data_IF_762270464842
#
_entry.id   IF_762270464842
#
_cell.length_a   1.000
_cell.length_b   1.000
_cell.length_c   1.000
_cell.angle_alpha   90.00
_cell.angle_beta   90.00
_cell.angle_gamma   90.00
#
_symmetry.space_group_name_H-M   'P 1'
#
loop_
_entity.id
_entity.type
_entity.pdbx_description
1 polymer ?
#
# COMPACT_ATOMS: atom_id res chain seq x y z
N UNK A 1 -12.71 7.48 39.22
CA UNK A 1 -12.17 7.90 37.95
C UNK A 1 -11.92 7.14 37.06
N UNK A 2 -12.45 7.26 35.76
CA UNK A 2 -12.61 5.58 34.57
C UNK A 2 -11.33 6.27 33.76
N UNK A 3 -10.67 5.21 33.48
CA UNK A 3 -9.57 5.42 32.37
C UNK A 3 -9.71 6.82 31.32
N UNK A 4 -11.19 6.59 30.82
CA UNK A 4 -11.57 7.42 29.47
C UNK A 4 -11.45 9.02 30.53
N UNK A 5 -11.73 9.58 31.65
CA UNK A 5 -12.23 10.90 32.31
C UNK A 5 -10.28 10.86 32.64
N UNK A 6 -9.39 9.87 33.11
CA UNK A 6 -7.68 10.21 33.05
C UNK A 6 -7.64 11.05 31.91
N UNK A 7 -8.05 10.31 30.78
CA UNK A 7 -7.39 10.65 28.93
C UNK A 7 -7.72 11.99 29.03
N UNK A 8 -9.17 12.55 29.21
CA UNK A 8 -10.03 13.87 29.17
C UNK A 8 -9.01 14.53 29.90
N UNK A 9 -8.75 14.09 30.96
CA UNK A 9 -8.22 15.15 31.88
C UNK A 9 -6.57 16.04 31.36
N UNK A 10 -5.64 14.73 30.92
CA UNK A 10 -4.60 14.65 29.83
C UNK A 10 -4.64 15.51 28.73
N UNK A 11 -5.96 15.39 27.76
CA UNK A 11 -6.22 15.92 26.79
C UNK A 11 -6.47 17.92 27.07
N UNK A 12 -7.16 17.84 27.78
CA UNK A 12 -7.29 19.19 28.16
C UNK A 12 -6.14 20.32 28.82
N UNK A 13 -5.49 19.37 29.49
CA UNK A 13 -4.30 19.51 30.41
C UNK A 13 -3.11 20.24 29.21
N UNK A 14 -3.00 18.84 28.34
CA UNK A 14 -1.74 19.54 26.84
C UNK A 14 -2.52 20.33 26.16
N UNK A 15 -3.99 20.61 25.82
CA UNK A 15 -4.18 21.63 25.03
C UNK A 15 -4.00 23.29 25.86
N UNK A 16 -4.01 23.76 27.10
CA UNK A 16 -4.09 24.34 27.89
C UNK A 16 -2.37 24.85 27.95
N UNK A 17 -1.43 24.31 28.13
CA UNK A 17 -0.24 23.68 28.03
C UNK A 17 0.30 24.63 26.82
N UNK A 18 -1.01 24.46 25.69
CA UNK A 18 -0.48 24.91 24.10
C UNK A 18 -0.80 26.54 24.03
N UNK A 19 -1.69 26.79 25.02
CA UNK A 19 -2.25 28.12 24.93
C UNK A 19 -4.00 27.79 24.41
N UNK A 20 -4.70 26.85 24.25
CA UNK A 20 -6.02 26.67 23.68
C UNK A 20 -6.83 25.88 25.20
N UNK A 21 -7.34 27.01 25.07
CA UNK A 21 -8.87 26.86 26.51
C UNK A 21 -10.03 26.48 25.93
N UNK A 22 -10.64 25.48 25.96
CA UNK A 22 -11.84 24.90 25.85
C UNK A 22 -13.07 25.95 26.07
N UNK A 23 -13.71 26.55 25.03
CA UNK A 23 -14.70 27.36 25.53
C UNK A 23 -15.92 27.08 24.51
N UNK A 24 -17.10 27.45 25.36
CA UNK A 24 -18.39 27.27 24.32
C UNK A 24 -18.19 27.90 22.72
N UNK A 25 -17.58 28.78 22.80
CA UNK A 25 -17.36 29.16 20.68
C UNK A 25 -16.12 28.49 20.58
N UNK A 26 -15.28 27.12 21.10
CA UNK A 26 -14.65 26.73 20.17
C UNK A 26 -15.36 25.76 18.86
N UNK A 27 -14.63 25.33 18.03
CA UNK A 27 -15.73 24.85 16.87
C UNK A 27 -15.25 23.21 17.58
N UNK A 28 -16.37 22.45 16.84
CA UNK A 28 -16.79 21.42 17.27
C UNK A 28 -15.62 20.43 17.04
N UNK A 29 -15.28 20.83 15.61
CA UNK A 29 -13.69 19.78 14.90
C UNK A 29 -12.37 19.84 15.54
N UNK A 30 -12.21 21.06 16.83
CA UNK A 30 -11.19 21.05 17.14
C UNK A 30 -10.51 20.36 18.26
N UNK A 31 -11.52 19.90 18.80
CA UNK A 31 -11.75 19.01 20.14
C UNK A 31 -10.73 17.67 19.31
N UNK A 32 -11.94 16.60 18.44
CA UNK A 32 -11.44 15.78 18.15
C UNK A 32 -9.97 15.89 17.31
N UNK A 33 -9.84 16.83 16.60
CA UNK A 33 -8.38 17.09 16.19
C UNK A 33 -7.02 16.97 17.14
N UNK A 34 -7.40 17.34 18.60
CA UNK A 34 -6.35 17.75 18.83
C UNK A 34 -5.94 16.35 19.80
N UNK A 35 -6.87 15.18 20.04
CA UNK A 35 -7.01 14.31 20.31
C UNK A 35 -6.64 13.24 19.04
N UNK A 36 -6.95 13.34 17.99
CA UNK A 36 -6.44 12.75 16.79
C UNK A 36 -4.42 13.18 16.89
N UNK A 37 -3.67 14.49 16.76
CA UNK A 37 -2.64 15.30 17.05
C UNK A 37 -2.14 14.15 18.11
N UNK A 38 -2.78 13.82 19.34
CA UNK A 38 -1.97 13.60 20.50
C UNK A 38 -2.08 11.98 20.53
N UNK A 39 -2.79 11.20 19.85
CA UNK A 39 -2.29 9.71 19.64
C UNK A 39 -1.45 9.25 18.64
N UNK A 40 -1.94 10.33 17.62
CA UNK A 40 -1.80 9.86 16.51
C UNK A 40 0.46 10.11 16.02
N UNK A 41 0.84 11.52 16.63
CA UNK A 41 1.72 12.14 16.40
C UNK A 41 2.91 10.96 17.23
N UNK A 42 2.21 10.79 18.58
CA UNK A 42 2.94 9.83 19.76
C UNK A 42 3.57 8.42 18.61
N UNK A 43 2.37 7.75 18.16
CA UNK A 43 1.99 6.83 17.38
C UNK A 43 3.20 6.65 15.99
N UNK A 44 2.82 7.58 15.38
CA UNK A 44 4.02 7.78 14.14
C UNK A 44 5.39 8.41 14.94
N UNK A 45 5.61 8.90 15.39
CA UNK A 45 6.88 8.76 16.12
C UNK A 45 7.78 7.64 16.66
N UNK A 46 7.18 6.92 17.68
CA UNK A 46 7.50 5.43 18.24
C UNK A 46 7.40 4.99 16.83
N UNK A 47 6.87 4.57 15.32
CA UNK A 47 6.67 3.35 14.04
C UNK A 47 8.02 4.16 13.53
N UNK A 48 8.14 5.52 13.60
CA UNK A 48 9.11 6.18 12.25
C UNK A 48 10.46 5.81 13.24
N UNK A 49 10.58 6.71 14.32
CA UNK A 49 11.62 6.07 14.87
C UNK A 49 11.98 4.90 14.73
N UNK A 50 11.35 4.04 15.37
CA UNK A 50 11.57 2.15 15.38
C UNK A 50 11.97 1.94 13.97
N UNK A 51 11.19 2.57 13.01
CA UNK A 51 11.59 1.80 11.76
C UNK A 51 13.07 2.41 11.32
N UNK A 52 13.20 3.91 11.30
CA UNK A 52 14.43 4.30 11.27
C UNK A 52 16.08 3.96 12.03
N UNK A 53 15.48 3.52 13.40
CA UNK A 53 16.30 3.15 14.16
C UNK A 53 16.87 1.54 13.77
N UNK A 54 15.40 0.74 12.93
CA UNK A 54 15.65 -0.50 12.59
C UNK A 54 17.03 -0.63 11.23
N UNK A 55 16.33 0.49 10.69
CA UNK A 55 17.24 1.03 9.22
C UNK A 55 18.46 0.99 9.50
N UNK A 56 18.75 2.07 10.54
CA UNK A 56 20.18 2.40 11.02
C UNK A 56 21.04 0.89 11.72
N UNK A 57 20.51 0.06 12.25
CA UNK A 57 21.32 -0.60 12.53
C UNK A 57 21.35 -1.79 11.75
N UNK A 58 20.56 -2.22 10.96
CA UNK A 58 20.48 -2.84 9.60
C UNK A 58 21.69 -2.23 8.23
N UNK A 59 21.96 -1.46 8.11
CA UNK A 59 22.87 -0.12 7.67
C UNK A 59 24.26 -0.39 8.16
N UNK A 60 24.46 -0.15 9.55
CA UNK A 60 25.41 -0.16 9.96
C UNK A 60 25.98 -1.74 10.36
N UNK A 61 25.14 -2.85 10.53
CA UNK A 61 25.07 -4.50 10.24
C UNK A 61 25.74 -4.89 8.63
N UNK A 62 25.08 -4.33 7.90
CA UNK A 62 25.15 -4.17 6.34
C UNK A 62 26.35 -3.80 5.89
N UNK A 63 26.98 -2.71 6.39
CA UNK A 63 28.64 -1.66 5.94
C UNK A 63 29.51 -3.07 6.28
N UNK A 64 29.18 -4.06 7.63
CA UNK A 64 30.67 -4.82 7.38
C UNK A 64 30.31 -6.35 7.19
N UNK A 65 29.69 -6.06 6.50
CA UNK A 65 29.65 -7.96 5.79
C UNK A 65 28.91 -7.77 4.45
N UNK A 66 28.97 -6.94 3.63
CA UNK A 66 28.94 -6.71 1.71
C UNK A 66 30.23 -6.55 1.10
N UNK A 67 30.36 -7.69 0.46
CA UNK A 67 31.37 -7.77 -1.08
C UNK A 67 31.12 -6.47 -1.82
N UNK A 68 31.43 -5.34 -2.16
CA UNK A 68 31.43 -4.47 -3.24
C UNK A 68 31.64 -5.08 -4.78
N UNK A 69 30.46 -5.40 -4.41
CA UNK A 69 29.57 -5.90 -6.23
C UNK A 69 29.63 -4.51 -6.95
N UNK A 70 30.25 -3.81 -7.68
CA UNK A 70 29.88 -2.89 -8.69
C UNK A 70 29.77 -3.18 -9.90
N UNK A 71 28.23 -3.38 -10.46
CA UNK A 71 28.17 -3.45 -11.27
C UNK A 71 28.13 -2.49 -12.41
N UNK A 72 29.11 -2.44 -13.56
CA UNK A 72 29.06 -1.59 -14.32
C UNK A 72 27.97 -0.91 -14.80
N UNK A 73 28.18 0.78 -15.00
CA UNK A 73 26.69 1.42 -15.15
C UNK A 73 26.20 1.17 -16.52
N UNK A 74 25.00 0.72 -16.36
CA UNK A 74 24.19 0.32 -17.94
C UNK A 74 23.75 1.89 -18.52
N UNK A 75 24.82 2.42 -19.89
CA UNK A 75 24.25 3.46 -20.15
C UNK A 75 22.62 4.04 -20.46
N UNK A 76 22.14 5.11 -19.52
CA UNK A 76 21.02 5.49 -19.34
C UNK A 76 19.95 4.84 -18.05
N UNK A 77 20.79 3.39 -17.63
CA UNK A 77 20.39 3.64 -16.30
C UNK A 77 20.85 4.21 -14.73
N UNK A 78 19.86 4.58 -13.96
CA UNK A 78 20.52 5.28 -12.83
C UNK A 78 20.82 4.58 -11.63
N UNK A 79 21.86 4.79 -10.70
CA UNK A 79 22.31 3.56 -9.85
C UNK A 79 21.36 3.08 -8.73
N UNK A 80 20.00 3.87 -9.04
CA UNK A 80 19.04 2.91 -8.39
C UNK A 80 18.03 2.75 -9.43
N UNK A 81 16.83 1.92 -9.00
CA UNK A 81 15.34 1.97 -10.05
C UNK A 81 14.75 3.33 -9.99
N UNK A 82 14.80 3.76 -8.59
CA UNK A 82 13.41 4.62 -8.51
C UNK A 82 14.34 5.96 -8.62
N UNK A 83 15.23 5.82 -9.11
CA UNK A 83 15.79 7.26 -9.62
C UNK A 83 15.49 7.36 -10.85
N UNK A 84 15.42 6.02 -11.66
CA UNK A 84 15.37 6.22 -13.20
C UNK A 84 14.03 6.40 -13.35
N UNK A 85 12.97 5.46 -12.60
CA UNK A 85 11.57 6.03 -12.86
C UNK A 85 11.36 7.34 -12.35
N UNK A 86 11.85 8.59 -11.67
CA UNK A 86 11.61 9.52 -11.28
C UNK A 86 12.01 10.43 -12.97
N UNK A 87 13.20 9.85 -13.29
CA UNK A 87 13.83 11.07 -14.33
C UNK A 87 12.69 10.78 -15.20
N UNK A 88 12.31 9.37 -15.76
CA UNK A 88 11.45 8.92 -17.02
C UNK A 88 10.41 9.37 -17.06
N UNK A 89 9.22 9.73 -15.87
CA UNK A 89 7.91 9.53 -15.54
C UNK A 89 7.56 10.42 -14.54
N UNK A 90 8.25 11.60 -14.27
CA UNK A 90 7.99 12.35 -13.70
C UNK A 90 6.94 13.18 -13.57
N UNK A 91 6.66 13.81 -14.87
CA UNK A 91 5.09 14.54 -14.82
C UNK A 91 4.10 13.11 -14.50
N UNK A 92 4.01 11.86 -15.28
CA UNK A 92 2.74 11.11 -14.51
C UNK A 92 3.22 10.93 -13.37
N UNK A 93 4.14 10.81 -12.59
CA UNK A 93 3.86 10.68 -10.91
C UNK A 93 3.21 11.35 -10.71
N UNK A 94 3.43 13.20 -10.93
CA UNK A 94 2.82 13.89 -10.14
C UNK A 94 1.14 13.97 -10.55
N UNK A 95 0.99 14.03 -11.15
CA UNK A 95 -0.37 13.50 -11.85
C UNK A 95 -1.22 12.33 -11.32
N UNK A 96 -0.48 11.48 -11.03
CA UNK A 96 -1.37 10.37 -9.86
C UNK A 96 -1.10 10.55 -8.56
N UNK A 97 0.05 11.53 -8.35
CA UNK A 97 -0.10 12.08 -7.11
C UNK A 97 -1.14 13.01 -6.24
N UNK A 98 -1.68 13.60 -7.73
CA UNK A 98 -3.19 14.71 -7.37
C UNK A 98 -4.16 14.18 -7.54
N UNK A 99 -4.57 12.91 -8.27
CA UNK A 99 -5.32 12.36 -8.42
C UNK A 99 -5.73 11.09 -7.17
N UNK A 100 -4.79 10.59 -6.45
CA UNK A 100 -4.25 10.08 -5.36
C UNK A 100 -4.78 11.14 -3.51
N UNK A 101 -4.21 12.11 -4.11
CA UNK A 101 -4.81 13.19 -3.29
C UNK A 101 -6.28 13.66 -3.32
N UNK A 102 -6.77 13.99 -4.57
CA UNK A 102 -8.29 14.10 -4.72
C UNK A 102 -9.14 12.76 -4.31
N UNK A 103 -8.86 11.20 -3.99
CA UNK A 103 -9.42 10.91 -3.69
C UNK A 103 -9.68 10.37 -2.27
N UNK A 104 -8.70 11.35 -1.45
CA UNK A 104 -9.18 11.45 -0.27
C UNK A 104 -10.17 12.11 0.60
N UNK A 105 -10.42 12.86 0.19
CA UNK A 105 -11.59 14.07 0.45
C UNK A 105 -12.86 13.22 0.10
N UNK A 106 -13.25 12.64 -1.12
CA UNK A 106 -13.96 11.97 -1.25
C UNK A 106 -14.17 10.72 -1.23
N UNK A 107 -13.04 10.01 -0.46
CA UNK A 107 -13.23 8.83 0.47
C UNK A 107 -14.38 9.26 1.70
N UNK A 108 -13.61 10.64 2.34
CA UNK A 108 -14.05 11.01 3.68
C UNK A 108 -16.01 11.43 3.78
N UNK A 109 -16.45 11.92 2.46
CA UNK A 109 -17.97 12.07 2.64
C UNK A 109 -18.21 10.58 1.84
N UNK A 110 -17.69 9.91 1.39
CA UNK A 110 -18.30 8.77 1.49
C UNK A 110 -18.80 7.55 2.77
N UNK A 111 -17.55 8.04 3.62
CA UNK A 111 -17.96 7.70 5.27
C UNK A 111 -18.64 8.63 5.75
N UNK A 112 -18.74 10.18 5.88
CA UNK A 112 -19.89 10.95 6.49
C UNK A 112 -21.30 11.09 6.15
N UNK A 113 -21.50 11.19 4.70
CA UNK A 113 -22.61 10.80 4.38
C UNK A 113 -23.70 9.64 4.79
N UNK A 114 -23.39 8.85 5.29
CA UNK A 114 -24.21 7.75 5.53
C UNK A 114 -24.32 7.86 7.02
N UNK A 115 -23.54 8.62 8.43
CA UNK A 115 -23.60 9.03 9.16
C UNK A 115 -24.55 10.05 9.16
N UNK A 116 -24.83 10.95 8.42
CA UNK A 116 -25.44 11.95 8.50
C UNK A 116 -27.20 11.58 7.97
N UNK A 117 -26.59 10.73 7.04
CA UNK A 117 -28.45 9.93 6.73
C UNK A 117 -28.83 9.64 8.20
N UNK A 118 -28.07 8.52 8.58
CA UNK A 118 -28.90 7.79 10.11
C UNK A 118 -28.99 9.44 11.26
N UNK A 119 -28.41 10.03 11.28
CA UNK A 119 -28.08 10.26 12.64
C UNK A 119 -28.95 11.81 12.60
N UNK A 120 -29.07 12.39 11.45
CA UNK A 120 -30.36 13.92 11.22
C UNK A 120 -31.29 13.34 10.17
N UNK A 121 -30.56 12.93 9.30
CA UNK A 121 -32.19 12.65 8.00
C UNK A 121 -33.13 11.81 8.56
N UNK A 122 -33.06 10.92 9.53
CA UNK A 122 -33.99 9.66 10.25
C UNK A 122 -34.87 9.88 11.12
N UNK A 123 -34.19 11.51 12.30
CA UNK A 123 -34.71 11.68 13.33
C UNK A 123 -35.75 13.05 12.66
N UNK A 124 -37.10 12.48 13.04
CA UNK A 124 -38.45 13.21 12.73
C UNK A 124 -38.48 14.46 13.71
N UNK A 125 -37.80 14.46 14.56
CA UNK A 125 -38.15 15.61 15.76
C UNK A 125 -37.48 16.87 15.33
N UNK A 126 -36.70 16.82 14.30
CA UNK A 126 -35.75 17.80 13.67
C UNK A 126 -36.26 18.91 12.31
N UNK A 127 -37.45 17.99 12.30
CA UNK A 127 -38.22 18.87 10.69
C UNK A 127 -39.51 19.73 10.66
N UNK A 128 -39.28 20.95 10.16
CA UNK A 128 -38.52 20.82 8.55
C UNK A 128 -36.83 21.82 9.61
N UNK A 129 -35.79 21.75 8.30
CA UNK A 129 -34.82 21.86 8.40
C UNK A 129 -34.46 23.24 7.24
N UNK A 130 -33.93 24.00 7.81
CA UNK A 130 -33.54 25.45 6.96
C UNK A 130 -32.07 25.16 6.47
N UNK A 131 -32.34 24.38 4.84
CA UNK A 131 -31.24 24.50 4.21
C UNK A 131 -31.00 25.28 2.96
N UNK A 132 -29.64 26.25 3.02
CA UNK A 132 -29.57 27.60 1.58
C UNK A 132 -31.20 28.55 2.03
N UNK A 133 -31.64 28.37 3.24
CA UNK A 133 -32.54 29.26 3.56
C UNK A 133 -34.03 29.00 2.96
N UNK A 134 -34.05 27.68 2.72
CA UNK A 134 -35.47 27.02 2.62
C UNK A 134 -35.98 26.35 3.39
N UNK A 135 -37.24 25.94 3.75
CA UNK A 135 -37.22 25.25 4.99
C UNK A 135 -37.85 23.68 4.09
N UNK A 136 -37.23 22.77 4.29
CA UNK A 136 -36.81 21.50 3.60
C UNK A 136 -37.75 20.70 4.75
N UNK A 137 -38.55 19.38 4.28
CA UNK A 137 -39.15 18.39 4.59
C UNK A 137 -37.76 17.17 4.63
N UNK A 138 -38.42 16.29 5.66
CA UNK A 138 -37.51 15.17 6.04
C UNK A 138 -37.42 14.19 4.52
N UNK A 139 -38.47 14.20 3.60
CA UNK A 139 -38.35 12.77 2.84
C UNK A 139 -37.30 13.83 1.72
N UNK A 140 -37.07 15.26 1.54
CA UNK A 140 -36.65 16.14 0.39
C UNK A 140 -35.67 16.26 0.91
N UNK A 141 -34.86 16.20 2.29
CA UNK A 141 -33.53 16.37 2.82
C UNK A 141 -33.24 14.89 2.69
N UNK A 142 -33.81 13.64 2.72
CA UNK A 142 -33.17 12.54 3.01
C UNK A 142 -32.90 12.46 1.33
N UNK A 143 -33.92 12.37 0.55
CA UNK A 143 -33.63 12.26 -1.18
C UNK A 143 -32.16 12.98 -1.35
N UNK A 144 -31.98 14.03 -0.63
CA UNK A 144 -30.86 15.01 -1.54
C UNK A 144 -29.74 14.27 -1.08
N UNK A 145 -29.64 13.90 0.61
CA UNK A 145 -28.13 13.44 1.13
C UNK A 145 -28.31 12.07 0.31
N UNK A 146 -29.61 11.11 -0.15
CA UNK A 146 -28.97 10.25 -0.47
C UNK A 146 -28.54 9.99 -2.33
N UNK A 147 -29.23 11.02 -2.68
CA UNK A 147 -28.39 11.39 -3.99
C UNK A 147 -26.97 12.13 -4.17
N UNK A 148 -26.72 12.50 -2.97
CA UNK A 148 -25.30 13.25 -3.05
C UNK A 148 -24.18 11.89 -2.11
N UNK A 149 -24.89 10.82 -1.52
CA UNK A 149 -23.72 9.85 -1.31
C UNK A 149 -23.59 9.09 -2.38
N UNK A 150 -24.73 8.44 -3.49
CA UNK A 150 -25.00 8.33 -4.83
C UNK A 150 -23.31 8.74 -5.43
N UNK A 151 -23.81 10.13 -5.52
CA UNK A 151 -22.94 10.56 -6.69
C UNK A 151 -21.29 10.31 -5.84
N UNK A 152 -21.14 10.66 -4.74
CA UNK A 152 -20.15 10.25 -3.73
C UNK A 152 -19.01 9.08 -4.25
N UNK A 153 -20.47 7.99 -4.18
CA UNK A 153 -19.68 6.67 -4.37
C UNK A 153 -19.23 6.62 -6.09
N UNK A 154 -19.85 6.77 -6.76
CA UNK A 154 -19.66 7.26 -7.94
C UNK A 154 -18.10 7.89 -8.32
N UNK A 155 -18.29 8.73 -7.81
CA UNK A 155 -16.75 9.92 -8.20
C UNK A 155 -15.26 8.92 -7.75
N UNK A 156 -16.26 8.35 -6.63
CA UNK A 156 -15.04 7.33 -5.72
C UNK A 156 -14.30 6.45 -7.00
N UNK A 157 -15.54 6.08 -7.29
CA UNK A 157 -15.46 4.76 -8.39
C UNK A 157 -14.78 5.16 -9.95
N UNK A 158 -14.96 6.02 -10.44
CA UNK A 158 -14.72 6.82 -11.53
C UNK A 158 -12.95 7.08 -11.02
N UNK A 159 -12.86 8.22 -9.99
CA UNK A 159 -11.53 8.28 -9.56
C UNK A 159 -10.41 6.99 -9.76
N UNK A 160 -10.89 5.87 -9.09
CA UNK A 160 -9.87 4.63 -8.65
C UNK A 160 -9.61 3.76 -10.03
N UNK A 161 -10.94 3.78 -10.91
CA UNK A 161 -11.03 3.73 -12.21
C UNK A 161 -9.92 4.11 -12.99
N UNK A 162 -9.69 5.66 -13.16
CA UNK A 162 -9.06 6.00 -14.08
C UNK A 162 -7.34 6.01 -13.27
N UNK A 163 -7.32 6.32 -12.29
CA UNK A 163 -5.95 6.07 -11.71
C UNK A 163 -5.24 4.79 -12.02
N UNK A 164 -6.11 3.73 -11.62
CA UNK A 164 -5.93 2.15 -12.26
C UNK A 164 -5.48 2.00 -13.72
N UNK A 165 -6.61 2.83 -14.39
CA UNK A 165 -5.98 2.80 -16.23
C UNK A 165 -4.55 3.58 -16.58
N UNK A 166 -4.82 4.80 -15.79
CA UNK A 166 -3.64 5.47 -16.08
C UNK A 166 -1.96 4.77 -15.65
N UNK A 167 -2.22 4.22 -14.20
CA UNK A 167 -1.35 3.62 -14.05
C UNK A 167 -1.16 1.99 -14.90
N UNK A 168 -1.62 1.79 -15.03
CA UNK A 168 -1.37 0.74 -16.89
C UNK A 168 -0.36 1.11 -17.73
N UNK A 169 -1.17 2.25 -18.17
CA UNK A 169 -0.68 2.98 -19.24
C UNK A 169 1.01 3.59 -18.89
N UNK A 170 1.10 4.48 -17.51
CA UNK A 170 2.80 4.37 -17.10
C UNK A 170 3.39 3.21 -16.92
N UNK A 171 3.20 2.16 -16.29
CA UNK A 171 3.95 1.01 -16.07
C UNK A 171 4.50 0.42 -17.73
N UNK A 172 3.44 -0.07 -18.63
CA UNK A 172 3.39 -0.16 -20.22
C UNK A 172 4.83 0.67 -20.82
N UNK A 173 4.16 1.84 -20.31
CA UNK A 173 5.08 2.71 -21.05
C UNK A 173 7.04 2.34 -20.62
N UNK A 174 6.79 2.81 -19.22
CA UNK A 174 7.86 2.43 -18.85
C UNK A 174 9.17 1.23 -18.89
N UNK A 175 7.80 -0.20 -19.39
CA UNK A 175 8.19 -1.44 -19.52
C UNK A 175 8.94 -1.40 -20.63
N UNK A 176 8.11 -0.69 -21.75
CA UNK A 176 8.70 -0.66 -22.99
C UNK A 176 10.38 -0.30 -22.99
N UNK A 177 10.06 1.20 -22.34
CA UNK A 177 11.42 1.89 -22.39
C UNK A 177 12.51 0.26 -21.64
N UNK A 178 12.08 0.16 -20.63
CA UNK A 178 13.71 -0.64 -19.70
C UNK A 178 13.59 -1.87 -20.66
N UNK A 179 12.97 -2.69 -21.56
CA UNK A 179 12.82 -3.59 -22.09
C UNK A 179 14.19 -3.21 -23.54
N UNK A 180 13.50 -1.98 -23.89
CA UNK A 180 15.01 -1.54 -25.06
C UNK A 180 16.36 -1.55 -24.34
N UNK A 181 16.20 -0.35 -23.27
CA UNK A 181 17.62 -0.70 -22.30
C UNK A 181 18.34 -1.83 -22.32
N UNK A 182 17.60 -2.73 -21.40
CA UNK A 182 17.75 -4.04 -21.49
C UNK A 182 18.69 -4.83 -22.94
N UNK A 183 17.37 -4.52 -23.72
CA UNK A 183 18.15 -5.01 -25.21
C UNK A 183 18.94 -4.87 -25.85
N UNK A 184 19.16 -3.25 -26.06
CA UNK A 184 20.48 -2.56 -26.05
C UNK A 184 21.94 -3.16 -25.85
N UNK A 185 21.62 -3.07 -24.60
CA UNK A 185 22.78 -3.43 -23.49
C UNK A 185 23.38 -5.16 -23.49
N UNK A 186 22.34 -5.88 -24.17
CA UNK A 186 22.54 -7.56 -24.47
C UNK A 186 23.29 -7.38 -25.95
N UNK A 187 22.82 -6.58 -26.89
CA UNK A 187 23.25 -6.88 -28.34
C UNK A 187 24.67 -5.79 -28.09
N UNK A 188 24.80 -5.14 -27.23
CA UNK A 188 26.22 -4.39 -26.63
C UNK A 188 27.39 -5.45 -26.99
N UNK A 189 27.17 -6.39 -25.79
CA UNK A 189 28.00 -7.37 -25.30
C UNK A 189 28.28 -8.80 -26.12
N UNK A 190 29.28 -9.09 -26.36
CA UNK A 190 29.53 -9.86 -27.94
C UNK A 190 30.17 -11.17 -26.87
N UNK A 191 30.38 -11.66 -25.29
CA UNK A 191 30.31 -12.38 -24.57
C UNK A 191 28.90 -12.95 -24.07
N UNK A 192 27.77 -11.95 -24.83
CA UNK A 192 26.49 -12.97 -23.96
C UNK A 192 26.62 -14.45 -24.09
N UNK A 193 27.00 -15.29 -23.87
CA UNK A 193 26.83 -16.88 -24.27
C UNK A 193 25.70 -17.13 -24.23
N UNK A 194 24.91 -17.17 -23.18
CA UNK A 194 23.66 -17.29 -22.83
C UNK A 194 22.58 -16.36 -23.56
N UNK A 195 22.44 -16.64 -24.78
CA UNK A 195 21.58 -16.43 -25.63
C UNK A 195 20.20 -16.48 -25.62
N UNK A 196 20.20 -17.88 -24.81
CA UNK A 196 18.56 -18.80 -24.53
C UNK A 196 17.59 -17.89 -23.40
N UNK A 197 18.49 -16.92 -22.55
CA UNK A 197 18.19 -16.54 -21.47
C UNK A 197 17.47 -14.88 -21.42
N UNK A 198 17.75 -14.70 -22.70
CA UNK A 198 17.28 -12.48 -23.02
C UNK A 198 16.17 -12.76 -23.34
N UNK A 199 15.33 -14.04 -23.82
CA UNK A 199 13.87 -14.15 -24.01
C UNK A 199 13.25 -14.29 -22.66
N UNK A 200 13.53 -14.96 -21.51
CA UNK A 200 12.66 -15.18 -20.59
C UNK A 200 12.22 -13.75 -19.77
N UNK A 201 13.79 -13.53 -19.74
CA UNK A 201 14.59 -11.90 -19.04
C UNK A 201 13.22 -11.11 -19.27
N UNK A 202 13.50 -10.51 -20.75
CA UNK A 202 12.48 -9.45 -21.32
C UNK A 202 10.89 -9.64 -21.41
N UNK A 203 10.66 -10.88 -21.74
CA UNK A 203 9.40 -11.50 -21.42
C UNK A 203 8.36 -11.32 -20.39
N UNK A 204 9.27 -12.04 -19.10
CA UNK A 204 8.75 -12.23 -17.65
C UNK A 204 9.17 -11.76 -16.65
N UNK A 205 11.06 -11.47 -16.77
CA UNK A 205 11.18 -10.99 -15.53
C UNK A 205 11.10 -9.45 -15.48
N UNK A 206 11.04 -9.01 -16.81
CA UNK A 206 11.13 -7.28 -16.09
C UNK A 206 9.86 -6.83 -16.25
N UNK A 207 8.66 -7.66 -16.47
CA UNK A 207 6.95 -7.64 -16.37
C UNK A 207 7.13 -6.34 -14.60
N UNK A 208 7.25 -7.16 -13.61
CA UNK A 208 7.13 -6.62 -12.36
C UNK A 208 7.49 -5.40 -12.17
N UNK A 209 9.14 -4.70 -13.20
CA UNK A 209 9.17 -3.40 -13.39
C UNK A 209 9.01 -2.51 -13.19
N UNK A 210 8.12 -2.87 -14.23
CA UNK A 210 6.82 -1.31 -14.87
C UNK A 210 5.49 -1.69 -13.66
N UNK A 211 4.51 -2.72 -13.07
CA UNK A 211 3.92 -2.22 -12.03
C UNK A 211 4.92 -1.42 -11.14
N UNK A 212 6.00 -1.57 -10.55
CA UNK A 212 7.22 -1.02 -9.64
C UNK A 212 7.07 0.51 -10.01
N UNK A 213 6.96 0.75 -11.15
CA UNK A 213 7.60 1.90 -11.66
C UNK A 213 5.75 2.77 -11.49
N UNK A 214 4.66 2.05 -11.67
CA UNK A 214 3.69 2.73 -11.81
C UNK A 214 3.35 2.99 -9.80
N UNK A 215 3.81 2.14 -9.12
CA UNK A 215 3.29 1.78 -8.02
C UNK A 215 4.22 2.68 -6.83
N UNK A 216 5.46 3.04 -7.01
CA UNK A 216 6.61 3.39 -6.42
C UNK A 216 6.13 4.60 -5.54
N UNK A 217 5.53 5.28 -6.19
CA UNK A 217 5.09 6.69 -5.38
C UNK A 217 3.41 7.15 -5.23
N UNK A 218 2.51 5.98 -5.69
CA UNK A 218 1.16 6.17 -6.18
C UNK A 218 0.43 5.92 -5.13
N UNK A 219 1.16 4.16 -4.37
CA UNK A 219 0.67 2.97 -3.88
C UNK A 219 0.80 3.28 -2.38
N UNK A 220 1.87 4.57 -2.13
CA UNK A 220 1.94 4.79 -0.34
C UNK A 220 1.05 5.72 -0.36
N UNK A 221 0.95 6.64 -1.09
CA UNK A 221 0.09 8.26 -0.99
C UNK A 221 -1.08 7.39 -1.12
N UNK A 222 -1.66 6.83 -1.77
CA UNK A 222 -3.01 6.58 -1.89
C UNK A 222 -3.48 5.47 -0.54
N UNK A 223 -2.74 4.36 -0.59
CA UNK A 223 -3.30 3.73 0.86
C UNK A 223 -2.87 4.61 1.80
N UNK A 224 -1.74 4.94 2.25
CA UNK A 224 -1.29 6.11 3.39
C UNK A 224 -2.28 6.95 4.02
N UNK A 225 -2.79 7.74 2.79
CA UNK A 225 -3.95 8.63 2.66
C UNK A 225 -4.83 7.59 2.48
N UNK A 226 -5.93 6.99 2.55
CA UNK A 226 -7.18 6.27 2.98
C UNK A 226 -6.57 5.77 4.19
N UNK A 227 -6.03 5.26 4.72
CA UNK A 227 -5.86 4.95 6.00
C UNK A 227 -5.22 6.31 7.13
N UNK A 228 -4.95 7.52 6.90
CA UNK A 228 -5.12 8.60 7.71
C UNK A 228 -6.51 9.06 7.32
N UNK A 229 -7.12 8.80 6.09
CA UNK A 229 -8.48 9.71 6.30
C UNK A 229 -9.28 8.84 7.41
N UNK A 230 -9.62 7.13 7.12
CA UNK A 230 -10.44 6.53 7.75
C UNK A 230 -10.11 6.79 9.10
N UNK A 231 -8.20 6.87 9.83
CA UNK A 231 -8.02 6.76 10.86
C UNK A 231 -8.85 8.69 11.65
N UNK A 232 -8.36 9.72 10.51
CA UNK A 232 -9.58 10.61 10.66
C UNK A 232 -10.68 10.51 11.15
N UNK A 233 -11.61 9.96 10.11
CA UNK A 233 -12.65 9.73 10.54
C UNK A 233 -13.06 9.27 11.79
N UNK A 234 -12.42 8.24 12.08
CA UNK A 234 -12.77 7.31 13.35
C UNK A 234 -12.74 8.09 14.74
N UNK A 235 -11.78 9.09 14.92
CA UNK A 235 -11.06 9.94 15.80
C UNK A 235 -11.96 10.86 16.09
N UNK A 236 -12.39 11.33 14.83
CA UNK A 236 -14.05 12.64 14.53
C UNK A 236 -14.51 11.64 15.27
N UNK A 237 -15.38 10.60 15.18
CA UNK A 237 -16.68 9.82 16.06
C UNK A 237 -16.39 9.79 16.47
N UNK A 238 -15.18 9.16 17.58
CA UNK A 238 -14.98 8.54 18.73
C UNK A 238 -13.53 8.02 18.88
N UNK A 239 -12.79 9.11 19.77
CA UNK A 239 -11.55 8.82 20.27
C UNK A 239 -11.15 7.45 20.42
N UNK A 240 -12.04 6.87 21.78
CA UNK A 240 -11.40 5.86 22.12
C UNK A 240 -11.42 5.08 21.00
N UNK A 241 -12.39 4.79 20.24
CA UNK A 241 -12.48 3.70 18.38
C UNK A 241 -11.67 3.59 17.72
N UNK A 242 -11.22 5.07 17.50
CA UNK A 242 -9.92 5.71 17.30
C UNK A 242 -8.79 5.03 17.50
N UNK A 243 -8.64 5.08 18.97
CA UNK A 243 -7.59 4.60 19.79
C UNK A 243 -7.03 2.71 19.94
N UNK A 244 -8.77 2.27 19.26
CA UNK A 244 -8.71 0.75 19.39
C UNK A 244 -7.99 0.27 18.13
N UNK A 245 -8.33 1.22 17.19
CA UNK A 245 -7.88 0.89 15.46
C UNK A 245 -6.47 0.73 15.25
N UNK A 246 -5.79 2.09 16.15
CA UNK A 246 -4.64 1.77 16.08
C UNK A 246 -3.67 1.06 17.39
N UNK A 247 -4.35 0.38 18.02
CA UNK A 247 -3.37 -0.47 18.52
C UNK A 247 -2.96 -1.92 17.84
N UNK A 248 -3.71 -2.09 16.66
CA UNK A 248 -3.82 -3.35 16.06
C UNK A 248 -2.96 -3.40 14.89
N UNK A 249 -2.56 -1.45 14.26
CA UNK A 249 -1.94 -1.36 12.79
C UNK A 249 -0.15 -1.67 13.28
N UNK A 250 0.15 -1.78 14.44
CA UNK A 250 1.99 -1.93 14.98
C UNK A 250 1.96 -3.17 14.49
N UNK A 251 1.12 -3.99 15.17
CA UNK A 251 1.27 -5.51 14.40
C UNK A 251 1.66 -5.90 12.97
N UNK A 252 0.54 -4.95 12.87
CA UNK A 252 0.63 -5.46 11.16
C UNK A 252 1.76 -4.92 10.26
N UNK A 253 1.78 -3.69 10.75
CA UNK A 253 3.04 -2.88 10.20
C UNK A 253 4.18 -3.46 9.72
N UNK A 254 4.93 -4.17 11.35
CA UNK A 254 6.04 -4.58 11.47
C UNK A 254 5.56 -6.50 11.20
N UNK A 255 4.79 -7.26 10.87
CA UNK A 255 4.68 -8.42 11.02
C UNK A 255 4.50 -8.82 9.49
N UNK A 256 3.56 -7.87 8.90
CA UNK A 256 3.58 -8.14 7.69
C UNK A 256 4.86 -8.40 6.30
N UNK A 257 5.12 -7.03 6.72
CA UNK A 257 6.48 -7.12 5.39
C UNK A 257 7.57 -7.87 6.13
N UNK A 258 7.72 -8.30 6.97
CA UNK A 258 8.47 -9.22 7.60
C UNK A 258 8.29 -10.76 6.55
N UNK A 259 6.93 -10.89 6.88
CA UNK A 259 6.57 -12.42 6.14
C UNK A 259 6.38 -12.13 4.94
N UNK A 260 6.29 -10.92 4.02
CA UNK A 260 6.33 -10.84 3.04
C UNK A 260 7.69 -10.75 1.93
N UNK A 261 8.69 -10.54 3.11
CA UNK A 261 10.00 -10.40 2.30
C UNK A 261 10.67 -11.91 2.26
N UNK A 262 9.93 -12.78 2.96
CA UNK A 262 10.40 -14.23 3.26
C UNK A 262 9.83 -14.68 1.68
N UNK A 263 8.29 -14.50 1.10
CA UNK A 263 7.86 -15.02 0.03
C UNK A 263 8.79 -14.10 -0.89
N UNK A 264 8.96 -13.40 -1.16
CA UNK A 264 10.14 -12.51 -1.98
C UNK A 264 11.53 -13.08 -2.04
N UNK A 265 12.30 -13.29 -1.02
CA UNK A 265 13.04 -14.70 -0.97
C UNK A 265 12.92 -15.77 -1.63
N UNK A 266 11.77 -16.68 -1.69
CA UNK A 266 11.16 -17.52 -2.11
C UNK A 266 11.07 -17.82 -3.76
N UNK A 267 10.67 -16.44 -3.85
CA UNK A 267 10.00 -15.86 -5.28
C UNK A 267 11.37 -15.96 -5.83
N UNK A 268 12.62 -15.28 -5.62
CA UNK A 268 13.59 -15.17 -5.70
C UNK A 268 14.25 -16.37 -6.86
N UNK A 269 14.21 -17.78 -5.37
CA UNK A 269 14.72 -18.48 -5.23
C UNK A 269 13.89 -19.61 -6.73
N UNK A 270 12.24 -19.27 -6.57
CA UNK A 270 11.80 -20.11 -7.92
C UNK A 270 12.47 -18.97 -9.36
N UNK A 271 12.71 -17.92 -9.58
CA UNK A 271 13.30 -17.55 -11.00
C UNK A 271 14.66 -18.11 -11.06
N UNK A 272 15.65 -18.26 -10.24
CA UNK A 272 16.63 -19.33 -10.84
C UNK A 272 16.62 -20.32 -10.93
N UNK A 273 15.40 -21.37 -10.14
CA UNK A 273 15.04 -23.01 -11.01
C UNK A 273 14.49 -22.59 -11.78
N UNK A 274 13.54 -21.54 -12.61
CA UNK A 274 13.04 -21.69 -14.14
C UNK A 274 14.03 -21.24 -14.76
N UNK A 275 14.96 -20.41 -14.51
CA UNK A 275 15.87 -20.15 -15.56
C UNK A 275 17.04 -21.64 -15.71
N UNK A 276 17.46 -22.06 -14.42
CA UNK A 276 18.49 -23.67 -14.70
C UNK A 276 17.72 -24.40 -15.51
N UNK A 277 15.99 -24.79 -14.95
CA UNK A 277 15.14 -25.20 -15.97
C UNK A 277 15.17 -24.83 -17.68
N UNK A 278 15.16 -24.35 -17.50
CA UNK A 278 15.16 -23.04 -19.53
C UNK A 278 16.53 -23.57 -19.55
N UNK A 279 17.48 -23.37 -19.17
CA UNK A 279 19.10 -23.63 -20.05
C UNK A 279 18.94 -25.19 -19.98
N UNK A 280 18.59 -26.28 -19.43
CA UNK A 280 18.55 -27.39 -19.71
C UNK A 280 17.61 -28.14 -20.51
N UNK A 281 16.58 -27.36 -20.80
CA UNK A 281 15.78 -27.82 -21.67
C UNK A 281 16.04 -27.09 -23.17
N UNK A 282 16.98 -25.84 -22.78
CA UNK A 282 17.55 -25.41 -23.97
C UNK A 282 19.21 -26.29 -24.31
N UNK A 283 19.47 -26.63 -23.99
CA UNK A 283 20.61 -27.64 -24.21
C UNK A 283 20.12 -29.33 -24.49
N UNK A 284 19.34 -29.94 -24.18
CA UNK A 284 18.44 -30.59 -24.82
C UNK A 284 17.84 -30.48 -26.06
N UNK A 285 17.51 -29.44 -26.43
CA UNK A 285 17.01 -28.99 -27.99
C UNK A 285 18.48 -28.92 -28.52
N UNK A 286 19.20 -28.61 -28.78
CA UNK A 286 20.18 -28.64 -29.17
C UNK A 286 21.13 -30.08 -29.37
N UNK A 287 21.18 -30.68 -28.72
CA UNK A 287 21.88 -32.39 -29.08
C UNK A 287 20.78 -32.75 -29.26
N UNK A 288 20.55 -33.08 -30.61
CA UNK A 288 19.61 -33.78 -31.48
C UNK A 288 19.04 -35.49 -31.21
N UNK A 289 20.16 -36.20 -29.97
CA UNK A 289 19.81 -37.40 -29.54
C UNK A 289 19.19 -37.45 -28.52
N UNK A 290 17.73 -37.29 -28.89
CA UNK A 290 16.93 -38.55 -27.68
C UNK A 290 17.25 -39.17 -26.50
N UNK A 291 18.24 -39.12 -25.87
CA UNK A 291 18.61 -39.66 -24.88
C UNK A 291 17.82 -39.64 -23.44
N UNK A 292 17.50 -41.27 -23.28
CA UNK A 292 16.67 -41.34 -22.17
C UNK A 292 16.59 -40.65 -20.63
N UNK A 293 18.02 -40.86 -20.30
CA UNK A 293 18.46 -40.34 -19.43
C UNK A 293 18.34 -38.52 -19.24
N UNK A 294 17.91 -37.78 -20.61
CA UNK A 294 18.12 -36.46 -20.03
C UNK A 294 16.64 -36.12 -19.46
N UNK A 295 15.60 -37.08 -19.48
CA UNK A 295 14.19 -36.94 -18.73
C UNK A 295 14.69 -36.49 -17.23
N UNK A 296 15.69 -37.07 -16.36
CA UNK A 296 15.65 -37.14 -15.27
C UNK A 296 16.35 -36.09 -14.64
N UNK A 297 17.30 -34.92 -15.08
CA UNK A 297 17.67 -34.22 -14.47
C UNK A 297 16.41 -32.80 -14.57
N UNK A 298 15.90 -33.06 -15.67
CA UNK A 298 14.62 -31.96 -15.46
C UNK A 298 13.34 -32.62 -14.79
N UNK A 299 13.31 -33.45 -14.67
CA UNK A 299 12.15 -34.21 -13.33
C UNK A 299 12.73 -33.60 -11.79
N UNK A 300 14.03 -33.82 -11.99
CA UNK A 300 14.40 -33.18 -10.55
C UNK A 300 14.04 -31.52 -10.21
N UNK A 301 14.38 -30.72 -11.27
CA UNK A 301 14.48 -29.16 -11.23
C UNK A 301 13.00 -29.26 -11.58
N UNK A 302 11.85 -29.79 -11.55
CA UNK A 302 9.80 -30.03 -11.96
C UNK A 302 9.60 -29.78 -10.16
N UNK A 303 10.30 -31.10 -9.75
CA UNK A 303 10.29 -31.38 -8.39
C UNK A 303 10.30 -30.44 -7.00
N UNK A 304 11.59 -29.70 -7.42
CA UNK A 304 12.04 -28.29 -6.67
C UNK A 304 11.52 -27.51 -7.30
N UNK A 305 11.23 -27.23 -8.15
CA UNK A 305 10.07 -26.01 -8.69
C UNK A 305 8.57 -26.19 -7.06
N UNK A 306 8.20 -27.25 -7.99
CA UNK A 306 6.87 -27.68 -7.30
C UNK A 306 6.85 -27.67 -5.88
N UNK A 307 7.96 -28.19 -5.03
CA UNK A 307 8.68 -27.79 -3.91
C UNK A 307 8.47 -26.09 -3.14
N UNK A 308 9.47 -25.55 -3.71
CA UNK A 308 9.36 -24.13 -3.78
C UNK A 308 8.03 -23.28 -4.04
N UNK A 309 7.37 -23.59 -4.63
CA UNK A 309 6.27 -23.06 -5.04
C UNK A 309 4.75 -23.12 -4.40
N UNK A 310 4.67 -24.72 -3.72
CA UNK A 310 4.12 -24.85 -2.27
C UNK A 310 4.36 -24.45 -0.84
N UNK A 311 6.08 -24.32 -0.93
CA UNK A 311 6.05 -22.97 0.31
C UNK A 311 5.54 -21.47 -0.18
N UNK A 312 5.85 -21.17 -1.04
CA UNK A 312 5.57 -20.08 -1.20
C UNK A 312 4.04 -19.71 -1.27
N UNK A 313 2.94 -20.51 -1.92
CA UNK A 313 1.49 -20.76 -1.48
C UNK A 313 1.27 -20.84 -0.20
N UNK A 314 1.96 -21.94 1.07
CA UNK A 314 1.81 -21.63 2.50
C UNK A 314 1.90 -20.44 3.16
N UNK A 315 3.18 -19.88 2.94
CA UNK A 315 3.48 -18.67 3.49
C UNK A 315 2.35 -17.32 2.62
N UNK A 316 2.44 -17.34 1.64
CA UNK A 316 1.04 -16.05 1.01
C UNK A 316 -0.46 -16.89 1.76
N UNK A 317 -0.85 -17.93 1.87
CA UNK A 317 -2.13 -18.17 2.57
C UNK A 317 -2.12 -18.02 3.79
N UNK A 318 -0.97 -17.92 4.64
CA UNK A 318 -0.41 -17.42 6.27
C UNK A 318 -1.01 -16.26 6.29
N UNK A 319 0.18 -15.70 5.56
CA UNK A 319 0.44 -14.03 5.65
C UNK A 319 -1.86 -13.17 5.39
N UNK A 320 -2.46 -13.75 4.65
CA UNK A 320 -3.83 -13.81 4.06
C UNK A 320 -4.21 -14.29 5.34
N UNK A 321 -4.43 -15.17 5.76
CA UNK A 321 -5.59 -15.47 6.77
C UNK A 321 -5.01 -14.76 8.49
N UNK A 322 -3.92 -14.52 8.10
CA UNK A 322 -3.45 -13.68 9.75
C UNK A 322 -3.71 -12.32 9.07
N UNK A 323 -3.79 -11.45 8.13
CA UNK A 323 -4.21 -10.50 7.90
C UNK A 323 -5.89 -10.19 8.18
N UNK A 324 -6.49 -11.49 7.77
CA UNK A 324 -8.09 -11.41 8.03
C UNK A 324 -8.37 -11.96 9.66
N UNK A 325 -7.40 -12.03 9.87
CA UNK A 325 -7.64 -12.26 11.58
C UNK A 325 -7.24 -10.81 12.68
N UNK A 326 -6.49 -10.22 11.95
CA UNK A 326 -6.33 -9.35 12.77
C UNK A 326 -6.79 -8.28 12.41
N UNK A 327 -7.64 -8.17 10.97
CA UNK A 327 -8.59 -7.27 10.70
C UNK A 327 -9.83 -7.37 11.04
N UNK A 328 -10.20 -8.58 11.46
CA UNK A 328 -11.46 -8.92 12.27
C UNK A 328 -11.71 -9.03 13.86
N UNK A 329 -9.98 -8.49 14.13
CA UNK A 329 -9.37 -8.19 15.71
C UNK A 329 -10.08 -6.94 15.80
N UNK A 330 -10.18 -5.97 14.85
CA UNK A 330 -10.74 -4.56 15.38
C UNK A 330 -12.17 -4.37 15.73
N UNK A 331 -13.35 -4.93 14.97
CA UNK A 331 -14.66 -4.60 15.41
C UNK A 331 -14.58 -5.52 16.56
N UNK A 332 -13.85 -6.64 17.13
CA UNK A 332 -13.88 -7.51 18.33
C UNK A 332 -13.30 -6.78 19.71
N UNK A 333 -12.36 -5.65 19.33
CA UNK A 333 -11.81 -4.86 20.44
C UNK A 333 -12.80 -3.71 20.28
N UNK A 334 -13.99 -3.58 19.54
CA UNK A 334 -14.85 -1.87 19.43
C UNK A 334 -15.83 -2.59 20.37
N UNK A 335 -16.58 -4.14 20.42
CA UNK A 335 -17.40 -4.54 20.92
C UNK A 335 -17.23 -4.90 22.63
N UNK A 336 -15.58 -4.91 22.96
CA UNK A 336 -15.32 -5.41 24.07
C UNK A 336 -14.70 -4.19 25.04
N UNK A 337 -14.77 -3.02 24.18
CA UNK A 337 -14.54 -1.54 24.82
C UNK A 337 -15.58 -0.78 25.71
N UNK A 338 -16.57 -1.07 24.25
CA UNK A 338 -18.33 -0.31 24.57
C UNK A 338 -18.63 -0.64 24.91
#
# INVERSE_FOLDING_TARGET
MSLLDRYHVLVHNVSAAFGYDYSDATPDWVHPFIHLILVLAPALLITVGSHLAIRGILKLWKRRHTPTFHPEPIRGLEGSLFSTVLRYSRRQQALMIVVSLIAMPILYLTLELPKQIVNNALDSDRFPVAVLGRDVDQVVFLMLLCGLYLLAIILNGLNKYGLNVFKGFVAERFLRRFRLLVYRQWRSNPDSRNQSEIVPILAQEVEPIGGFAADVLTLPILQGGTLLTILFFMFVQDPVLGAAALTVLPIQLVLLPKLQRRVNALSRTRIKEVRQLGRQLSEQLHERQVNPTGLLPAGASFRELEHVRRKIFRLKFFIKALNNFLTALTPFLFYSLG
#
